data_IF_182224846404
#
_entry.id   IF_182224846404
#
_cell.length_a   1.000
_cell.length_b   1.000
_cell.length_c   1.000
_cell.angle_alpha   90.00
_cell.angle_beta   90.00
_cell.angle_gamma   90.00
#
_symmetry.space_group_name_H-M   'P 1'
#
loop_
_entity.id
_entity.type
_entity.pdbx_description
1 polymer ?
#
# COMPACT_ATOMS: atom_id res chain seq x y z
N UNK A 1 -13.17 7.01 -15.92
CA UNK A 1 -12.30 7.27 -15.14
C UNK A 1 -12.63 7.31 -13.76
N UNK A 2 -12.24 5.48 -13.08
CA UNK A 2 -12.67 5.58 -11.61
C UNK A 2 -11.88 6.35 -10.71
N UNK A 3 -11.25 6.91 -10.90
CA UNK A 3 -10.09 7.78 -9.91
C UNK A 3 -11.12 9.23 -9.78
N UNK A 4 -11.45 10.02 -11.24
CA UNK A 4 -12.21 11.78 -10.96
C UNK A 4 -13.50 11.60 -10.09
N UNK A 5 -13.86 10.24 -9.46
CA UNK A 5 -14.97 10.54 -8.52
C UNK A 5 -14.48 10.18 -7.47
N UNK A 6 -13.51 9.77 -6.91
CA UNK A 6 -13.28 10.07 -5.61
C UNK A 6 -12.65 11.36 -4.94
N UNK A 7 -13.41 12.05 -4.06
CA UNK A 7 -12.42 13.30 -3.73
C UNK A 7 -11.30 13.59 -3.22
N UNK A 8 -10.63 12.77 -3.23
CA UNK A 8 -9.37 12.86 -2.95
C UNK A 8 -8.29 12.46 -3.89
N UNK A 9 -8.51 11.96 -4.96
CA UNK A 9 -7.96 11.82 -6.03
C UNK A 9 -8.34 12.62 -7.23
N UNK A 10 -9.67 12.95 -7.05
CA UNK A 10 -9.77 14.06 -8.44
C UNK A 10 -9.15 15.65 -8.12
N UNK A 11 -8.84 15.05 -6.87
CA UNK A 11 -7.62 16.71 -7.10
C UNK A 11 -7.13 17.02 -7.36
N UNK A 12 -5.79 15.46 -8.19
CA UNK A 12 -4.59 15.81 -8.74
C UNK A 12 -5.07 14.95 -10.37
N UNK A 13 -6.36 14.88 -10.28
CA UNK A 13 -6.59 14.08 -11.89
C UNK A 13 -7.35 14.67 -12.60
N UNK A 14 -6.01 15.38 -13.22
CA UNK A 14 -6.37 15.54 -15.27
C UNK A 14 -6.58 14.55 -16.29
N UNK A 15 -7.56 14.55 -17.49
CA UNK A 15 -8.09 13.24 -17.99
C UNK A 15 -6.30 12.65 -18.69
N UNK A 16 -5.55 13.74 -18.97
CA UNK A 16 -3.53 13.65 -19.35
C UNK A 16 -2.91 12.86 -19.24
N UNK A 17 -3.50 12.78 -17.35
CA UNK A 17 -2.38 11.96 -16.63
C UNK A 17 -2.42 10.46 -16.31
N UNK A 18 -3.82 10.28 -16.80
CA UNK A 18 -4.45 8.33 -16.75
C UNK A 18 -3.09 7.71 -17.06
N UNK A 19 -2.60 8.24 -18.22
CA UNK A 19 -1.73 7.48 -19.17
C UNK A 19 -0.33 6.80 -18.75
N UNK A 20 -0.31 5.87 -18.70
CA UNK A 20 0.82 4.87 -17.96
C UNK A 20 2.38 5.51 -17.39
N UNK A 21 2.51 6.58 -18.46
CA UNK A 21 4.06 7.17 -18.42
C UNK A 21 3.84 8.28 -17.04
N UNK A 22 2.18 8.41 -16.69
CA UNK A 22 2.66 9.37 -15.61
C UNK A 22 1.65 9.26 -14.01
N UNK A 23 2.07 7.54 -13.94
CA UNK A 23 1.77 7.14 -13.15
C UNK A 23 2.18 7.16 -11.72
N UNK A 24 4.06 7.10 -12.03
CA UNK A 24 4.61 7.56 -10.54
C UNK A 24 4.37 9.04 -9.96
N UNK A 25 4.32 10.17 -11.17
CA UNK A 25 4.20 11.49 -11.16
C UNK A 25 2.71 11.66 -10.19
N UNK A 26 1.61 10.88 -10.84
CA UNK A 26 0.71 10.80 -9.87
C UNK A 26 0.67 10.61 -8.28
N UNK A 27 1.31 9.18 -8.12
CA UNK A 27 1.10 8.52 -6.69
C UNK A 27 2.40 9.40 -6.03
N UNK A 28 3.45 10.34 -6.60
CA UNK A 28 4.00 11.33 -5.91
C UNK A 28 3.17 12.16 -5.45
N UNK A 29 2.24 13.25 -6.16
CA UNK A 29 1.79 13.59 -6.07
C UNK A 29 0.89 13.44 -4.50
N UNK A 30 -0.07 12.60 -4.77
CA UNK A 30 -1.16 11.82 -4.06
C UNK A 30 -0.48 11.87 -2.64
N UNK A 31 1.16 11.53 -2.38
CA UNK A 31 1.90 10.86 -1.30
C UNK A 31 2.04 12.32 -0.80
N UNK A 32 2.20 13.59 -1.43
CA UNK A 32 2.70 14.89 -0.60
C UNK A 32 1.60 15.77 0.56
N UNK A 33 0.03 14.96 0.06
CA UNK A 33 -0.78 15.57 0.55
C UNK A 33 -1.25 14.36 1.91
N UNK A 34 -0.77 12.98 1.30
CA UNK A 34 -1.02 12.50 2.56
C UNK A 34 -0.25 12.51 3.86
N UNK A 35 -1.39 12.26 5.20
CA UNK A 35 -0.21 12.35 6.31
C UNK A 35 0.47 11.08 6.52
N UNK A 36 1.82 11.05 7.40
CA UNK A 36 2.43 10.05 7.45
C UNK A 36 2.15 9.39 8.58
N UNK A 37 1.86 8.24 8.05
CA UNK A 37 1.58 6.83 9.00
C UNK A 37 2.27 6.85 9.86
N UNK A 38 1.93 6.74 11.31
CA UNK A 38 2.67 6.26 12.31
C UNK A 38 3.22 4.65 12.63
N UNK A 39 3.89 4.52 11.95
CA UNK A 39 4.93 2.76 12.19
C UNK A 39 4.75 2.42 13.28
N UNK A 40 4.29 1.12 13.82
CA UNK A 40 4.83 0.38 15.15
C UNK A 40 5.11 -0.78 14.98
N UNK A 41 6.32 -0.62 15.49
CA UNK A 41 6.75 -2.30 15.93
C UNK A 41 5.90 -3.08 16.97
N UNK A 42 5.52 -3.96 16.27
CA UNK A 42 4.33 -5.21 17.47
C UNK A 42 3.73 -6.27 16.65
N UNK A 43 3.57 -7.07 17.47
CA UNK A 43 3.40 -8.45 16.82
C UNK A 43 1.49 -8.42 16.45
N UNK A 44 1.36 -9.01 15.30
CA UNK A 44 -0.07 -8.66 14.70
C UNK A 44 -1.01 -9.92 16.59
N UNK A 45 -2.00 -9.25 16.21
CA UNK A 45 -3.19 -9.72 17.48
C UNK A 45 -3.45 -11.85 17.36
N UNK A 46 -3.02 -11.70 18.66
CA UNK A 46 -3.40 -13.23 19.15
C UNK A 46 -4.51 -14.36 18.53
N UNK A 47 -5.12 -13.85 18.14
CA UNK A 47 -6.50 -14.38 17.47
C UNK A 47 -6.68 -13.88 15.98
N UNK A 48 -5.62 -13.30 15.61
CA UNK A 48 -5.38 -13.06 13.73
C UNK A 48 -4.78 -14.69 13.73
N UNK A 49 -5.22 -14.57 12.04
CA UNK A 49 -4.70 -16.10 11.26
C UNK A 49 -4.45 -15.54 9.96
N UNK A 50 -3.47 -16.50 9.10
CA UNK A 50 -3.80 -16.47 8.01
C UNK A 50 -4.66 -17.15 7.16
N UNK A 51 -5.33 -16.59 6.17
CA UNK A 51 -6.54 -17.04 5.70
C UNK A 51 -6.10 -17.17 3.87
N UNK A 52 -6.30 -17.71 3.33
CA UNK A 52 -6.45 -17.66 2.04
C UNK A 52 -7.17 -16.62 1.15
N UNK A 53 -8.64 -16.70 1.73
CA UNK A 53 -9.72 -15.80 1.43
C UNK A 53 -9.16 -13.68 1.35
N UNK A 54 -8.04 -13.79 2.12
CA UNK A 54 -7.83 -12.57 2.03
C UNK A 54 -7.12 -12.23 0.60
N UNK A 55 -7.58 -11.45 0.31
CA UNK A 55 -6.71 -10.94 -1.35
C UNK A 55 -5.85 -9.37 -0.85
N UNK A 56 -4.48 -9.79 -1.20
CA UNK A 56 -3.91 -8.52 -0.96
C UNK A 56 -2.87 -8.24 -2.10
N UNK A 57 -3.46 -7.22 -3.21
CA UNK A 57 -3.00 -6.77 -4.04
C UNK A 57 -1.88 -5.49 -4.09
N UNK A 58 -0.44 -5.43 -4.14
CA UNK A 58 0.39 -4.13 -4.11
C UNK A 58 -0.04 -3.78 -5.41
N UNK A 59 0.24 -2.64 -5.39
CA UNK A 59 0.44 -1.78 -6.64
C UNK A 59 1.46 -0.83 -6.99
N UNK A 60 1.91 0.17 -5.54
CA UNK A 60 2.84 0.51 -5.81
C UNK A 60 3.43 0.64 -4.50
N UNK A 61 5.08 0.96 -4.79
CA UNK A 61 5.30 0.94 -3.48
C UNK A 61 6.88 1.80 -3.83
N UNK A 62 7.47 2.72 -3.54
CA UNK A 62 8.26 3.86 -3.92
C UNK A 62 8.57 4.57 -2.81
N UNK A 63 10.29 4.91 -3.21
CA UNK A 63 11.12 5.62 -2.29
C UNK A 63 10.50 7.53 -2.56
N UNK A 64 9.94 7.96 -1.81
CA UNK A 64 9.55 9.35 -2.51
C UNK A 64 10.81 10.19 -2.25
N UNK A 65 11.45 10.17 -1.40
CA UNK A 65 12.95 11.16 -1.30
C UNK A 65 13.40 10.56 -3.05
N UNK A 66 13.77 9.61 -3.31
CA UNK A 66 14.80 9.11 -4.91
C UNK A 66 13.99 10.04 -6.07
N UNK A 67 12.22 9.78 -5.49
CA UNK A 67 11.25 10.34 -7.03
C UNK A 67 11.62 11.64 -7.13
N UNK A 68 11.52 12.58 -5.82
CA UNK A 68 11.57 13.84 -5.70
C UNK A 68 12.84 14.48 -6.16
N UNK A 69 13.62 13.41 -5.84
CA UNK A 69 15.11 14.06 -6.40
C UNK A 69 15.55 14.02 -7.52
N UNK A 70 15.19 13.34 -8.12
CA UNK A 70 15.17 12.62 -9.49
C UNK A 70 14.53 14.38 -10.43
N UNK A 71 13.40 14.46 -9.68
CA UNK A 71 12.78 15.45 -10.69
C UNK A 71 13.34 16.80 -10.62
N UNK A 72 13.57 16.73 -8.92
CA UNK A 72 14.13 18.22 -8.93
C UNK A 72 15.06 18.74 -9.58
N UNK A 73 16.83 17.27 -9.29
CA UNK A 73 18.17 17.17 -10.05
C UNK A 73 17.28 17.43 -11.88
N UNK A 74 16.59 16.84 -12.49
CA UNK A 74 16.27 17.24 -14.21
C UNK A 74 16.07 19.15 -14.00
N UNK A 75 16.12 19.69 -13.08
CA UNK A 75 15.23 21.27 -12.82
C UNK A 75 16.26 22.30 -12.49
N UNK A 76 17.48 21.57 -11.98
CA UNK A 76 18.43 22.84 -11.41
C UNK A 76 17.92 22.75 -9.65
N UNK A 77 17.02 22.13 -9.29
CA UNK A 77 16.38 22.41 -7.72
C UNK A 77 17.74 21.84 -6.43
N UNK A 78 17.96 22.42 -5.38
CA UNK A 78 18.16 22.04 -4.29
C UNK A 78 17.80 20.47 -3.93
N UNK A 79 18.24 19.48 -3.37
CA UNK A 79 17.61 18.26 -2.89
C UNK A 79 16.22 18.57 -1.69
N UNK A 80 15.43 17.98 -1.61
CA UNK A 80 14.78 18.61 -0.46
C UNK A 80 15.45 17.78 0.99
N UNK A 81 14.62 18.48 1.83
CA UNK A 81 14.85 17.95 3.02
C UNK A 81 14.98 16.42 3.98
N UNK A 82 15.54 15.95 4.46
CA UNK A 82 15.72 14.89 4.83
C UNK A 82 14.47 14.33 5.47
N UNK A 83 14.02 15.30 6.04
CA UNK A 83 12.23 15.36 6.91
C UNK A 83 11.56 14.70 5.90
N UNK A 84 11.49 14.77 4.65
CA UNK A 84 10.46 14.39 3.55
C UNK A 84 10.67 12.72 3.53
N UNK A 85 11.73 12.13 3.50
CA UNK A 85 12.28 10.78 3.03
C UNK A 85 11.27 10.06 3.94
N UNK A 86 10.45 8.87 2.27
CA UNK A 86 9.99 8.29 3.35
C UNK A 86 9.74 6.88 1.88
N UNK A 87 8.59 5.98 2.39
CA UNK A 87 8.15 5.77 1.51
C UNK A 87 6.62 5.64 1.42
N UNK A 88 6.12 5.50 0.27
CA UNK A 88 4.41 5.70 -0.19
C UNK A 88 4.31 4.10 -0.63
N UNK A 89 3.03 3.50 -0.08
CA UNK A 89 2.31 2.16 -0.77
C UNK A 89 0.76 2.43 -0.90
N UNK A 90 0.86 1.57 -2.06
CA UNK A 90 -0.88 1.48 -2.56
C UNK A 90 -0.94 0.82 -3.06
N UNK A 91 -2.48 -0.07 -2.79
CA UNK A 91 -2.85 -1.12 -3.10
C UNK A 91 -4.67 -1.65 -3.32
N UNK A 92 -4.79 -2.92 -2.85
CA UNK A 92 -6.45 -2.61 -2.45
C UNK A 92 -6.10 -4.12 -1.70
N UNK A 93 -7.12 -4.35 -0.83
CA UNK A 93 -7.12 -5.81 0.07
C UNK A 93 -8.78 -5.95 0.03
N UNK A 94 -9.20 -7.13 0.19
CA UNK A 94 -10.41 -7.51 0.22
C UNK A 94 -10.98 -9.24 1.58
N UNK A 95 -11.83 -9.37 1.48
CA UNK A 95 -11.95 -10.68 1.97
C UNK A 95 -13.21 -11.56 1.24
N UNK A 96 -12.67 -12.53 0.32
CA UNK A 96 -13.68 -13.30 -0.66
C UNK A 96 -14.78 -13.62 0.23
N UNK A 97 -16.26 -13.61 -0.34
CA UNK A 97 -17.27 -13.98 0.22
C UNK A 97 -17.71 -12.96 1.37
N UNK A 98 -17.11 -12.05 1.45
CA UNK A 98 -17.46 -10.92 2.82
C UNK A 98 -17.60 -9.57 2.43
N UNK A 99 -18.71 -9.13 3.15
CA UNK A 99 -18.97 -7.79 2.61
C UNK A 99 -17.59 -6.52 3.35
N UNK A 100 -16.85 -6.19 2.79
CA UNK A 100 -15.66 -5.28 2.61
C UNK A 100 -15.75 -4.09 3.18
N UNK A 101 -17.13 -3.57 3.33
CA UNK A 101 -17.45 -2.46 4.10
C UNK A 101 -17.17 -2.53 5.77
N UNK A 102 -17.28 -3.55 6.09
CA UNK A 102 -17.02 -4.13 7.57
C UNK A 102 -15.62 -4.20 8.46
N UNK A 103 -14.13 -4.22 7.18
CA UNK A 103 -13.27 -4.45 7.69
C UNK A 103 -12.74 -3.25 7.48
N UNK A 104 -12.08 -2.91 8.57
CA UNK A 104 -10.37 -2.02 8.87
C UNK A 104 -9.19 -2.67 8.79
N UNK A 105 -8.65 -2.33 7.57
CA UNK A 105 -7.30 -2.52 7.15
C UNK A 105 -5.69 -2.49 7.81
N UNK A 106 -5.27 -2.78 8.03
CA UNK A 106 -3.86 -2.69 8.29
C UNK A 106 -2.43 -3.30 7.72
N UNK A 107 -1.97 -2.22 7.19
CA UNK A 107 -0.70 -2.83 5.85
C UNK A 107 -0.09 -3.43 7.11
N UNK A 108 1.03 -4.12 7.05
CA UNK A 108 1.98 -4.52 7.55
C UNK A 108 3.13 -4.93 6.68
N UNK A 109 4.65 -5.19 7.20
CA UNK A 109 5.99 -4.99 7.12
C UNK A 109 6.38 -6.18 7.76
N UNK A 110 6.61 -7.64 7.06
CA UNK A 110 7.61 -8.71 8.34
C UNK A 110 8.97 -8.49 7.56
N UNK A 111 9.77 -8.71 8.83
CA UNK A 111 11.35 -8.92 8.48
C UNK A 111 11.26 -10.04 8.22
N UNK A 112 12.16 -10.74 6.86
CA UNK A 112 12.60 -12.32 6.32
C UNK A 112 13.20 -12.66 7.31
N UNK A 113 14.36 -12.40 8.20
CA UNK A 113 14.97 -13.20 9.01
C UNK A 113 14.77 -12.46 10.79
N UNK A 114 13.98 -12.22 11.19
CA UNK A 114 13.53 -11.86 12.11
C UNK A 114 12.32 -12.00 12.33
N UNK A 115 11.11 -11.81 11.79
CA UNK A 115 10.21 -12.23 11.35
C UNK A 115 9.19 -11.22 12.40
N UNK A 116 10.05 -10.06 12.54
CA UNK A 116 9.70 -8.67 13.41
C UNK A 116 8.66 -8.16 12.32
N UNK A 117 7.56 -7.54 13.26
CA UNK A 117 6.63 -6.98 12.10
C UNK A 117 6.45 -5.44 12.30
N UNK A 118 6.06 -4.47 11.43
CA UNK A 118 6.30 -3.31 11.33
C UNK A 118 4.88 -2.99 10.90
N UNK A 119 3.69 -2.30 11.67
CA UNK A 119 2.40 -1.77 11.70
C UNK A 119 2.30 -0.77 10.72
N UNK A 120 1.24 -0.60 10.15
CA UNK A 120 1.87 0.48 9.14
C UNK A 120 -0.05 0.85 9.25
N UNK A 121 -0.83 2.24 10.13
CA UNK A 121 -2.45 2.23 9.44
C UNK A 121 -2.41 3.08 7.88
N UNK A 122 -3.04 2.70 7.30
CA UNK A 122 -3.33 2.84 6.27
C UNK A 122 -4.79 3.56 6.00
N UNK A 123 -4.65 4.56 4.81
CA UNK A 123 -5.69 5.32 4.61
C UNK A 123 -6.84 4.87 3.60
N UNK A 124 -8.09 4.67 3.71
CA UNK A 124 -8.86 4.04 2.80
C UNK A 124 -9.56 4.75 1.79
N UNK A 125 -9.38 3.87 0.32
CA UNK A 125 -9.03 4.61 -0.89
C UNK A 125 -10.67 3.85 -2.11
N UNK A 126 -11.12 4.94 -2.27
CA UNK A 126 -12.02 4.27 -3.36
C UNK A 126 -11.69 3.33 -4.72
N UNK A 127 -12.11 2.54 -4.91
CA UNK A 127 -11.74 2.11 -5.94
C UNK A 127 -12.42 1.03 -6.65
N UNK A 128 -13.71 1.89 -7.44
CA UNK A 128 -14.76 1.57 -8.18
C UNK A 128 -14.45 0.36 -9.39
N UNK A 129 -13.15 0.77 -9.40
CA UNK A 129 -12.51 -0.60 -10.81
C UNK A 129 -12.35 -1.61 -10.31
N UNK A 130 -12.16 -2.30 -9.37
CA UNK A 130 -11.94 -3.24 -8.43
C UNK A 130 -13.39 -3.82 -8.08
N UNK A 131 -14.47 -2.63 -8.11
CA UNK A 131 -15.47 -3.17 -8.32
C UNK A 131 -16.13 -3.39 -9.17
N UNK A 132 -15.64 -3.34 -10.32
CA UNK A 132 -16.39 -3.74 -11.95
C UNK A 132 -15.45 -4.84 -12.21
N UNK A 133 -14.78 -5.57 -11.79
CA UNK A 133 -14.03 -6.48 -11.59
C UNK A 133 -14.72 -7.88 -11.48
N UNK A 134 -14.89 -7.28 -10.18
CA UNK A 134 -15.15 -9.01 -8.96
C UNK A 134 -16.88 -8.69 -8.62
N UNK A 135 -17.67 -9.02 -9.57
CA UNK A 135 -18.89 -8.65 -9.71
C UNK A 135 -20.22 -9.47 -8.20
N UNK A 136 -19.08 -10.64 -8.03
CA UNK A 136 -19.65 -11.48 -6.72
C UNK A 136 -19.23 -11.27 -5.50
N UNK A 137 -18.62 -10.45 -5.43
CA UNK A 137 -17.79 -9.89 -4.35
C UNK A 137 -18.53 -8.30 -3.51
N UNK A 138 -18.96 -8.08 -2.20
CA UNK A 138 -19.49 -7.26 -1.98
C UNK A 138 -18.62 -6.07 -1.42
N UNK A 139 -18.82 -4.61 -1.97
CA UNK A 139 -18.48 -3.21 -1.45
C UNK A 139 -17.03 -3.53 -1.51
N UNK A 140 -16.22 -4.06 -2.98
CA UNK A 140 -15.01 -4.31 -3.17
C UNK A 140 -14.37 -2.58 -3.96
N UNK A 141 -15.42 -1.99 -4.10
CA UNK A 141 -14.93 -0.07 -3.79
C UNK A 141 -14.09 0.30 -3.08
N UNK A 142 -14.68 -0.29 -1.67
CA UNK A 142 -13.82 0.09 -0.46
C UNK A 142 -12.46 -0.27 -0.04
N UNK A 143 -12.31 -1.05 -0.93
CA UNK A 143 -10.84 -2.00 -0.79
C UNK A 143 -9.46 -1.87 -1.21
N UNK A 144 -9.79 -0.20 -1.66
CA UNK A 144 -8.00 0.30 -1.67
C UNK A 144 -7.74 0.73 -0.38
N UNK A 145 -6.25 1.13 -0.55
CA UNK A 145 -5.52 1.37 0.54
C UNK A 145 -4.41 2.61 -0.01
N UNK A 146 -3.66 3.65 1.10
CA UNK A 146 -2.67 3.80 0.59
C UNK A 146 -1.88 4.28 2.02
N UNK A 147 -0.80 3.81 1.77
CA UNK A 147 0.18 4.55 3.52
C UNK A 147 1.64 5.52 2.73
N UNK A 148 1.53 6.19 4.13
CA UNK A 148 3.19 6.72 3.44
C UNK A 148 4.17 6.59 5.00
N UNK A 149 4.89 6.46 5.07
CA UNK A 149 5.79 5.75 6.50
C UNK A 149 7.02 6.23 6.11
N UNK A 150 7.34 6.90 7.03
CA UNK A 150 9.06 7.91 6.82
C UNK A 150 10.04 6.20 6.75
N UNK A 151 11.01 6.90 6.08
CA UNK A 151 12.53 6.04 5.94
C UNK A 151 12.73 5.64 7.57
N UNK A 152 12.95 6.66 8.17
CA UNK A 152 13.69 5.98 9.22
C UNK A 152 12.58 5.23 10.38
N UNK A 153 11.65 5.07 10.22
CA UNK A 153 10.56 4.07 10.66
C UNK A 153 10.94 3.06 10.28
N UNK A 154 11.20 2.41 9.50
CA UNK A 154 11.80 1.12 8.47
C UNK A 154 13.50 0.88 8.30
N UNK A 155 13.58 0.11 9.24
CA UNK A 155 14.72 -0.06 9.26
C UNK A 155 15.66 -0.34 7.59
N UNK A 156 16.82 -0.79 7.71
CA UNK A 156 17.42 -1.56 6.47
C UNK A 156 16.99 -3.38 6.67
N UNK A 157 16.46 -3.62 5.67
CA UNK A 157 16.20 -5.18 5.32
C UNK A 157 15.48 -5.57 4.22
N UNK A 158 15.03 -6.99 4.30
CA UNK A 158 14.12 -7.14 3.47
C UNK A 158 12.65 -7.37 4.25
N UNK A 159 11.67 -7.57 3.62
CA UNK A 159 10.22 -7.44 3.81
C UNK A 159 8.98 -7.55 3.30
N UNK A 160 8.49 -9.16 3.56
CA UNK A 160 6.64 -9.24 3.19
C UNK A 160 6.21 -8.03 3.43
N UNK A 161 4.98 -7.61 2.52
CA UNK A 161 3.79 -6.83 2.72
C UNK A 161 2.76 -7.69 3.64
N UNK A 162 2.01 -7.81 4.26
CA UNK A 162 0.77 -8.51 4.49
C UNK A 162 -0.19 -7.30 4.84
N UNK A 163 -1.16 -7.88 5.26
CA UNK A 163 -2.97 -7.03 5.19
C UNK A 163 -3.31 -7.64 6.18
N UNK A 164 -3.14 -7.04 7.46
CA UNK A 164 -4.26 -7.26 8.72
C UNK A 164 -5.86 -7.04 8.14
N UNK A 165 -7.13 -7.56 7.72
CA UNK A 165 -8.04 -7.57 8.04
C UNK A 165 -8.81 -7.61 9.13
N UNK A 166 -9.59 -6.71 10.00
CA UNK A 166 -10.39 -6.70 11.43
C UNK A 166 -12.20 -6.42 10.78
N UNK A 167 -12.39 -7.42 11.12
CA UNK A 167 -13.94 -7.04 10.83
C UNK A 167 -14.88 -6.65 11.90
N UNK A 168 -15.00 -5.54 11.74
CA UNK A 168 -15.55 -4.64 13.10
C UNK A 168 -16.74 -5.41 13.04
N UNK A 169 -17.89 -5.98 12.65
CA UNK A 169 -18.93 -6.85 13.01
C UNK A 169 -19.01 -8.15 13.73
N UNK A 170 -17.90 -9.11 13.37
CA UNK A 170 -17.43 -10.46 13.79
C UNK A 170 -16.52 -10.29 14.94
N UNK A 171 -15.58 -9.46 14.56
CA UNK A 171 -14.42 -9.30 15.05
C UNK A 171 -13.06 -10.59 14.65
N UNK A 172 -13.77 -11.04 14.05
CA UNK A 172 -12.46 -12.12 13.34
C UNK A 172 -11.05 -10.93 12.61
N UNK A 173 -10.39 -11.62 12.64
CA UNK A 173 -8.81 -10.79 12.07
C UNK A 173 -8.22 -11.70 11.18
N UNK A 174 -7.95 -11.51 10.12
CA UNK A 174 -7.20 -12.37 9.00
C UNK A 174 -6.01 -11.59 8.57
N UNK A 175 -5.27 -12.67 7.80
CA UNK A 175 -4.37 -11.80 6.95
C UNK A 175 -3.79 -12.81 6.05
N UNK A 176 -3.26 -11.75 5.29
CA UNK A 176 -2.26 -12.78 3.83
C UNK A 176 -1.38 -11.60 3.39
N UNK A 177 -0.15 -12.91 2.70
CA UNK A 177 1.04 -12.02 2.44
C UNK A 177 0.69 -11.77 0.90
N UNK A 178 1.31 -10.66 -0.03
CA UNK A 178 1.53 -10.53 -1.25
C UNK A 178 2.65 -11.24 -1.56
N UNK A 179 2.46 -11.26 -3.01
CA UNK A 179 3.95 -11.78 -3.24
C UNK A 179 5.72 -10.75 -3.41
N UNK A 180 4.62 -9.67 -3.09
CA UNK A 180 5.91 -8.32 -3.41
C UNK A 180 6.94 -8.17 -1.73
N UNK A 181 8.12 -7.87 -2.58
CA UNK A 181 8.84 -7.83 -1.27
C UNK A 181 9.80 -6.73 -1.15
N UNK A 182 9.66 -5.69 0.27
CA UNK A 182 10.29 -4.37 0.00
C UNK A 182 11.99 -4.43 0.66
N UNK A 183 12.82 -4.32 0.01
CA UNK A 183 14.35 -3.92 0.26
C UNK A 183 14.80 -2.70 1.06
N UNK A 184 14.04 -2.31 1.89
CA UNK A 184 14.40 -1.15 2.49
C UNK A 184 16.20 -0.50 3.05
N UNK A 185 16.48 0.39 1.95
CA UNK A 185 17.59 1.07 2.06
C UNK A 185 18.16 0.85 1.03
N UNK A 186 17.34 -0.59 -0.32
CA UNK A 186 18.12 -0.46 -1.19
C UNK A 186 17.62 0.13 -2.44
N UNK A 187 17.48 0.07 -3.66
CA UNK A 187 16.72 1.07 -4.80
C UNK A 187 15.35 0.47 -5.33
N UNK A 188 14.84 -0.63 -4.91
CA UNK A 188 14.36 -1.28 -5.82
C UNK A 188 13.18 -2.28 -5.04
N UNK A 189 12.13 -2.39 -5.01
CA UNK A 189 10.70 -2.63 -4.53
C UNK A 189 10.56 -4.57 -6.24
N UNK A 190 10.96 -5.56 -4.81
CA UNK A 190 10.68 -6.52 -5.98
C UNK A 190 9.45 -7.55 -6.00
N UNK A 191 8.99 -8.43 -6.79
CA UNK A 191 7.97 -9.12 -7.07
C UNK A 191 8.44 -10.72 -6.24
N UNK A 192 8.18 -11.40 -5.42
CA UNK A 192 8.64 -12.37 -5.23
C UNK A 192 8.25 -13.93 -6.09
N UNK A 193 9.52 -13.74 -7.20
CA UNK A 193 8.89 -14.91 -8.19
C UNK A 193 9.05 -16.17 -8.22
N UNK A 194 8.91 -16.76 -6.22
CA UNK A 194 9.07 -18.27 -5.85
C UNK A 194 7.99 -18.53 -5.86
N UNK A 195 6.91 -17.81 -6.11
CA UNK A 195 5.07 -17.94 -5.92
C UNK A 195 4.78 -18.33 -7.41
N UNK A 196 5.33 -18.24 -8.47
CA UNK A 196 5.36 -18.32 -9.47
C UNK A 196 5.31 -19.70 -10.49
N UNK A 197 6.19 -20.44 -9.77
CA UNK A 197 6.43 -21.94 -10.15
C UNK A 197 5.78 -22.64 -9.76
N UNK A 198 4.33 -23.07 -8.90
CA UNK A 198 3.76 -23.76 -8.00
C UNK A 198 2.49 -23.62 -8.72
N UNK A 199 1.95 -22.78 -9.93
CA UNK A 199 0.67 -23.19 -10.65
C UNK A 199 0.12 -24.16 -11.49
#
# INVERSE_FOLDING_TARGET
>A
DCYGKDPYYSKYLTTDMLESEYTPAYHYLVSMDMPWSRVQKKELPENAREDACVVLGMECAMDIYKWKYGVAAGRGKTPPAEEDEGYYFQGYAFVIGSDNACYKKTLFLEEKETGEKLLIPVMDCYRPDIDGNLKDQIHTELTGFAAKAHLSDIPKGQYRFGMLMEDGCSRQKLFSYSSWVLRAGEEQVYFDETKRAKG
#
